data_IF_879459694893
#
_entry.id   IF_879459694893
#
_cell.length_a   1.000
_cell.length_b   1.000
_cell.length_c   1.000
_cell.angle_alpha   90.00
_cell.angle_beta   90.00
_cell.angle_gamma   90.00
#
_symmetry.space_group_name_H-M   'P 1'
#
loop_
_entity.id
_entity.type
_entity.pdbx_description
1 polymer ?
#
# COMPACT_ATOMS: atom_id res chain seq x y z
N UNK A 1 -14.76 21.34 13.48
CA UNK A 1 -14.24 20.66 12.13
C UNK A 1 -12.86 20.04 12.82
N UNK A 2 -13.17 18.76 12.25
CA UNK A 2 -11.82 17.75 12.48
C UNK A 2 -11.58 16.75 11.23
N UNK A 3 -12.35 17.63 10.14
CA UNK A 3 -12.64 16.74 9.00
C UNK A 3 -12.07 17.19 7.30
N UNK A 4 -11.38 18.28 7.54
CA UNK A 4 -10.92 19.06 6.23
C UNK A 4 -10.03 20.29 7.08
N UNK A 5 -8.83 20.56 6.00
CA UNK A 5 -8.10 22.36 6.39
C UNK A 5 -8.83 23.19 5.29
N UNK A 6 -8.97 24.24 5.59
CA UNK A 6 -9.55 25.18 4.94
C UNK A 6 -7.86 26.20 4.78
N UNK A 7 -8.40 27.04 3.52
CA UNK A 7 -6.93 27.73 3.24
C UNK A 7 -7.38 29.01 2.13
N UNK A 8 -7.05 30.41 2.33
CA UNK A 8 -7.93 31.35 1.86
C UNK A 8 -6.87 32.88 2.29
N UNK A 9 -6.67 33.16 1.02
CA UNK A 9 -5.76 34.68 1.03
C UNK A 9 -7.34 35.58 0.93
N UNK A 10 -6.72 36.61 2.15
CA UNK A 10 -7.74 37.76 2.03
C UNK A 10 -6.81 39.03 1.81
N UNK A 11 -7.41 40.15 1.07
CA UNK A 11 -6.40 41.61 1.04
C UNK A 11 -7.09 42.06 2.78
N UNK A 12 -6.14 42.92 3.33
CA UNK A 12 -6.30 43.56 4.30
C UNK A 12 -7.20 45.07 4.45
N UNK A 13 -7.26 44.90 2.84
CA UNK A 13 -8.39 46.39 2.61
C UNK A 13 -9.82 45.62 2.20
N UNK A 14 -9.88 44.98 2.74
CA UNK A 14 -11.30 44.12 3.05
C UNK A 14 -11.56 44.73 4.31
N UNK A 15 -10.96 45.31 5.38
CA UNK A 15 -11.34 45.57 6.35
C UNK A 15 -11.59 46.53 7.22
N UNK A 16 -12.63 47.26 7.38
CA UNK A 16 -12.14 48.55 8.28
C UNK A 16 -11.28 48.65 9.09
N UNK A 17 -10.78 47.85 10.09
CA UNK A 17 -9.89 47.75 10.76
C UNK A 17 -9.28 46.48 10.97
N UNK A 18 -7.97 46.73 11.67
CA UNK A 18 -7.07 44.75 11.45
C UNK A 18 -8.31 43.83 11.86
N UNK A 19 -8.50 42.90 11.45
CA UNK A 19 -9.15 41.54 11.76
C UNK A 19 -8.75 40.95 12.90
N UNK A 20 -9.86 40.57 13.44
CA UNK A 20 -9.44 39.41 14.99
C UNK A 20 -9.05 38.44 14.10
N UNK A 21 -8.57 37.49 14.69
CA UNK A 21 -8.36 35.80 14.36
C UNK A 21 -9.72 35.49 14.23
N UNK A 22 -10.51 35.35 15.40
CA UNK A 22 -11.95 34.92 14.76
C UNK A 22 -12.64 35.57 13.89
N UNK A 23 -12.77 36.87 13.10
CA UNK A 23 -13.33 37.45 12.29
C UNK A 23 -12.39 36.56 11.36
N UNK A 24 -11.32 36.55 10.52
CA UNK A 24 -10.45 36.01 10.15
C UNK A 24 -10.81 34.51 9.82
N UNK A 25 -11.48 33.34 11.08
CA UNK A 25 -11.37 32.21 10.93
C UNK A 25 -13.18 32.01 10.61
N UNK A 26 -13.77 33.22 10.93
CA UNK A 26 -15.48 32.97 10.13
C UNK A 26 -15.01 33.69 8.78
N UNK A 27 -14.67 33.97 8.17
CA UNK A 27 -14.15 34.66 6.80
C UNK A 27 -14.06 33.06 6.37
N UNK A 28 -13.26 32.48 6.15
CA UNK A 28 -13.00 30.86 5.98
C UNK A 28 -13.51 30.25 6.25
N UNK A 29 -14.16 30.38 7.62
CA UNK A 29 -15.56 29.14 7.66
C UNK A 29 -16.94 29.48 8.25
N UNK A 30 -17.94 30.31 8.08
CA UNK A 30 -18.88 30.69 8.53
C UNK A 30 -19.31 29.85 9.76
N UNK A 31 -19.19 28.79 10.14
CA UNK A 31 -19.59 27.53 10.92
C UNK A 31 -18.79 27.73 12.50
N UNK A 32 -17.58 28.43 12.13
CA UNK A 32 -16.86 28.69 13.06
C UNK A 32 -18.11 29.29 14.33
N UNK A 33 -18.12 28.91 15.67
CA UNK A 33 -18.96 29.67 16.59
C UNK A 33 -18.26 30.30 18.05
N UNK A 34 -16.51 30.21 18.37
CA UNK A 34 -15.79 30.17 18.62
C UNK A 34 -15.79 31.90 19.09
N UNK A 35 -15.69 32.37 20.54
CA UNK A 35 -15.61 33.83 20.57
C UNK A 35 -14.02 34.32 20.64
N UNK A 36 -13.37 33.50 20.79
CA UNK A 36 -11.68 33.21 21.13
C UNK A 36 -10.94 32.54 20.65
N UNK A 37 -9.55 32.51 20.49
CA UNK A 37 -8.40 31.77 20.07
C UNK A 37 -7.44 31.44 20.87
N UNK A 38 -7.04 30.71 21.17
CA UNK A 38 -5.75 30.66 22.35
C UNK A 38 -4.81 30.60 21.45
N UNK A 39 -3.44 31.73 21.98
CA UNK A 39 -1.98 31.95 21.30
C UNK A 39 -1.41 30.63 21.91
N UNK A 40 -0.82 30.60 20.77
CA UNK A 40 0.72 28.71 20.53
C UNK A 40 1.35 29.89 21.04
N UNK A 41 2.14 29.72 21.97
CA UNK A 41 3.53 29.95 22.28
C UNK A 41 4.70 29.39 22.57
N UNK A 42 4.72 27.98 22.33
CA UNK A 42 5.25 26.99 21.97
C UNK A 42 6.45 27.23 20.61
N UNK A 43 7.99 27.19 20.98
CA UNK A 43 8.68 27.48 20.37
C UNK A 43 8.56 26.35 18.80
N UNK A 44 8.51 25.16 19.53
CA UNK A 44 8.41 24.23 17.98
C UNK A 44 7.14 23.53 17.84
N UNK A 45 6.16 25.03 17.87
CA UNK A 45 4.74 24.67 17.35
C UNK A 45 4.61 24.55 16.12
N UNK A 46 5.87 25.41 14.63
CA UNK A 46 5.66 25.69 13.12
C UNK A 46 5.80 24.29 13.37
N UNK A 47 7.07 23.42 13.50
CA UNK A 47 7.56 21.48 13.48
C UNK A 47 6.27 20.79 13.62
N UNK A 48 5.51 20.64 14.99
CA UNK A 48 4.68 19.91 14.68
C UNK A 48 3.44 20.01 14.05
N UNK A 49 2.66 20.91 13.69
CA UNK A 49 1.88 21.66 12.80
C UNK A 49 2.33 21.47 11.53
N UNK A 50 3.79 21.34 10.92
CA UNK A 50 4.10 20.77 9.28
C UNK A 50 4.08 19.67 9.46
N UNK A 51 4.44 19.09 10.48
CA UNK A 51 4.21 17.28 10.48
C UNK A 51 2.94 17.23 10.64
N UNK A 52 1.98 17.61 11.09
CA UNK A 52 0.82 17.50 11.16
C UNK A 52 0.17 17.33 9.70
N UNK A 53 0.32 18.83 8.82
CA UNK A 53 0.13 19.19 7.80
C UNK A 53 0.31 18.01 6.85
N UNK A 54 1.55 17.52 6.75
CA UNK A 54 2.23 16.75 5.72
C UNK A 54 2.08 15.28 6.09
N UNK A 55 1.58 14.73 6.69
CA UNK A 55 0.89 13.21 7.31
C UNK A 55 0.41 12.65 6.25
N UNK A 56 -0.11 13.19 5.09
CA UNK A 56 -0.70 12.81 4.10
C UNK A 56 0.04 12.86 2.68
N UNK A 57 1.30 13.20 2.89
CA UNK A 57 1.91 13.81 1.68
C UNK A 57 3.16 12.66 2.00
N UNK A 58 2.79 11.16 0.83
CA UNK A 58 3.87 10.37 1.07
C UNK A 58 5.10 10.43 0.19
N UNK A 59 6.12 10.62 0.48
CA UNK A 59 6.99 10.78 -0.67
C UNK A 59 7.14 8.98 -1.21
N UNK A 60 7.01 7.84 -0.81
CA UNK A 60 6.79 6.40 -1.16
C UNK A 60 6.02 5.70 -1.58
N UNK A 61 5.65 5.53 -2.63
CA UNK A 61 4.63 4.57 -2.95
C UNK A 61 5.20 3.02 -3.11
N UNK A 62 4.09 2.11 -3.31
CA UNK A 62 4.16 0.80 -3.48
C UNK A 62 3.12 0.12 -4.49
N UNK A 63 3.49 -0.38 -5.52
CA UNK A 63 2.60 -0.85 -6.74
C UNK A 63 2.56 -2.40 -6.90
N UNK A 64 2.05 -3.43 -7.21
CA UNK A 64 1.71 -4.56 -7.74
C UNK A 64 1.78 -4.44 -8.91
N UNK A 65 2.59 -5.42 -9.48
CA UNK A 65 2.85 -6.40 -10.97
C UNK A 65 2.72 -6.96 -11.22
N UNK A 66 1.00 -8.04 -12.00
CA UNK A 66 0.86 -8.99 -12.27
C UNK A 66 1.21 -9.03 -13.51
N UNK A 67 1.60 -10.18 -13.92
CA UNK A 67 1.74 -10.89 -14.78
C UNK A 67 0.99 -12.20 -15.57
N UNK A 68 -0.55 -11.49 -17.11
CA UNK A 68 -1.46 -12.34 -17.27
C UNK A 68 -0.97 -12.94 -18.41
N UNK A 69 -0.80 -14.45 -18.97
CA UNK A 69 -0.57 -15.21 -19.83
C UNK A 69 -1.88 -15.08 -20.42
N UNK A 70 -1.60 -15.72 -21.76
CA UNK A 70 -2.70 -15.82 -22.59
C UNK A 70 -3.90 -17.02 -22.30
N UNK A 71 -5.26 -16.67 -21.90
CA UNK A 71 -6.43 -17.53 -21.45
C UNK A 71 -6.31 -17.88 -20.27
N UNK A 72 -5.54 -16.41 -19.30
CA UNK A 72 -5.40 -16.60 -17.68
C UNK A 72 -6.71 -15.70 -17.20
N UNK A 73 -7.71 -16.18 -16.84
CA UNK A 73 -8.90 -15.69 -15.75
C UNK A 73 -9.38 -15.71 -14.15
N UNK A 74 -8.36 -16.55 -14.14
CA UNK A 74 -8.73 -16.70 -12.50
C UNK A 74 -7.25 -15.73 -11.29
N UNK A 75 -7.54 -15.36 -10.43
CA UNK A 75 -6.11 -14.92 -9.30
C UNK A 75 -5.34 -16.18 -9.39
N UNK A 76 -5.56 -17.54 -9.33
CA UNK A 76 -4.66 -18.35 -8.99
C UNK A 76 -3.73 -18.67 -10.16
N UNK A 77 -4.42 -18.81 -11.41
CA UNK A 77 -3.64 -18.60 -12.57
C UNK A 77 -2.44 -17.69 -12.87
N UNK A 78 -3.22 -16.61 -12.43
CA UNK A 78 -2.39 -15.34 -12.53
C UNK A 78 -1.03 -15.36 -11.77
N UNK A 79 -1.86 -15.43 -10.29
CA UNK A 79 -0.24 -15.62 -9.29
C UNK A 79 0.49 -16.17 -9.16
N UNK A 80 0.00 -17.46 -10.02
CA UNK A 80 1.22 -18.72 -10.08
C UNK A 80 2.16 -18.99 -11.23
N UNK A 81 2.51 -17.75 -11.96
CA UNK A 81 3.15 -17.15 -12.75
C UNK A 81 4.53 -17.27 -12.63
N UNK A 82 5.49 -18.06 -13.24
CA UNK A 82 6.34 -18.09 -12.46
C UNK A 82 7.89 -17.58 -13.54
N UNK A 83 7.39 -17.54 -14.98
CA UNK A 83 8.22 -17.35 -15.97
C UNK A 83 7.82 -16.23 -16.22
N UNK A 84 8.77 -15.61 -16.79
CA UNK A 84 8.82 -14.24 -17.65
C UNK A 84 8.65 -14.19 -18.93
N UNK A 85 8.37 -13.45 -19.80
CA UNK A 85 8.37 -13.27 -21.27
C UNK A 85 9.58 -12.20 -21.31
N UNK A 86 10.32 -12.51 -22.62
CA UNK A 86 11.27 -11.07 -22.61
C UNK A 86 10.49 -9.68 -22.76
N UNK A 87 9.22 -9.77 -23.30
CA UNK A 87 8.31 -8.17 -23.51
C UNK A 87 8.26 -8.04 -21.90
N UNK A 88 7.84 -9.05 -21.13
CA UNK A 88 7.59 -8.49 -19.89
C UNK A 88 8.74 -7.78 -19.09
N UNK A 89 10.49 -8.49 -19.37
CA UNK A 89 11.48 -8.15 -18.89
C UNK A 89 11.34 -6.42 -19.43
N UNK A 90 10.99 -6.55 -20.64
CA UNK A 90 11.21 -5.48 -21.09
C UNK A 90 10.15 -3.96 -20.62
N UNK A 91 9.04 -4.55 -20.40
CA UNK A 91 8.31 -3.34 -19.52
C UNK A 91 8.58 -3.40 -18.35
N UNK A 92 9.49 -4.61 -17.70
CA UNK A 92 10.00 -4.07 -16.17
C UNK A 92 11.28 -3.40 -16.28
N UNK A 93 11.80 -3.17 -17.17
CA UNK A 93 13.12 -2.11 -17.13
C UNK A 93 12.63 -0.48 -17.80
N UNK A 94 11.71 -0.66 -18.48
CA UNK A 94 10.88 0.22 -18.74
C UNK A 94 10.42 1.42 -17.29
N UNK A 95 10.16 0.25 -16.26
CA UNK A 95 9.39 0.68 -15.29
C UNK A 95 10.56 1.16 -13.84
N UNK A 96 11.08 0.60 -13.94
CA UNK A 96 12.66 0.48 -13.38
C UNK A 96 14.12 -0.27 -13.41
N UNK A 97 14.61 -0.25 -12.37
CA UNK A 97 15.95 -0.88 -12.41
C UNK A 97 15.49 -2.25 -11.10
N UNK A 98 16.25 -3.48 -11.99
CA UNK A 98 16.26 -4.67 -11.17
C UNK A 98 17.24 -4.85 -9.97
N UNK A 99 16.87 -4.47 -8.55
CA UNK A 99 17.69 -4.38 -7.70
C UNK A 99 17.55 -5.86 -6.43
N UNK A 100 18.87 -5.98 -6.28
CA UNK A 100 19.00 -7.25 -5.18
C UNK A 100 18.46 -6.49 -3.68
N UNK A 101 17.95 -7.68 -3.47
CA UNK A 101 16.84 -6.89 -2.51
C UNK A 101 18.20 -6.88 -0.51
N UNK A 102 18.60 -7.85 -1.03
CA UNK A 102 19.57 -7.90 0.40
C UNK A 102 20.46 -7.03 0.51
N UNK A 103 20.75 -6.16 1.90
CA UNK A 103 21.36 -4.81 2.02
C UNK A 103 20.95 -3.55 1.41
N UNK A 104 19.73 -3.85 0.70
CA UNK A 104 18.93 -2.57 0.14
C UNK A 104 18.77 -1.64 0.81
N UNK A 105 18.88 -0.55 0.67
CA UNK A 105 19.06 0.74 1.83
C UNK A 105 17.47 1.80 1.46
N UNK A 106 17.52 1.46 0.17
CA UNK A 106 15.94 2.43 -0.31
C UNK A 106 14.84 2.06 0.23
N UNK A 107 13.76 2.57 -0.28
CA UNK A 107 12.62 2.56 0.07
C UNK A 107 12.23 1.11 -0.08
N UNK A 108 11.98 -0.16 1.01
CA UNK A 108 11.27 -1.71 0.76
C UNK A 108 10.01 -1.87 0.64
N UNK A 109 9.64 -0.66 0.62
CA UNK A 109 8.01 -1.42 0.43
C UNK A 109 7.45 -2.39 1.25
N UNK A 110 8.25 -3.05 2.43
CA UNK A 110 7.58 -3.96 3.12
C UNK A 110 8.02 -5.48 2.45
N UNK A 111 8.72 -5.38 1.87
CA UNK A 111 10.00 -6.51 1.48
C UNK A 111 10.97 -6.57 2.33
N UNK A 112 11.63 -7.59 2.09
CA UNK A 112 12.68 -8.41 3.66
C UNK A 112 13.99 -7.93 2.53
N UNK A 113 14.46 -7.97 3.36
CA UNK A 113 16.07 -6.78 2.73
C UNK A 113 16.86 -7.48 3.73
N UNK A 114 16.91 -8.37 4.71
CA UNK A 114 17.97 -8.88 5.62
C UNK A 114 17.82 -10.66 4.99
N UNK A 115 17.04 -11.39 5.16
CA UNK A 115 17.01 -12.75 5.55
C UNK A 115 16.20 -13.54 4.23
N UNK A 116 15.80 -12.22 2.97
CA UNK A 116 15.64 -13.07 1.71
C UNK A 116 14.14 -13.94 1.64
N UNK A 117 13.28 -13.21 2.60
CA UNK A 117 12.14 -14.33 2.50
C UNK A 117 11.38 -13.90 1.98
N UNK A 118 11.26 -12.41 0.68
CA UNK A 118 10.52 -12.08 -0.11
C UNK A 118 11.10 -11.73 -1.37
N UNK A 119 12.02 -12.91 -1.76
CA UNK A 119 12.36 -12.81 -3.00
C UNK A 119 13.97 -12.20 -2.98
N UNK A 120 14.67 -12.36 -3.69
CA UNK A 120 16.50 -12.30 -3.79
C UNK A 120 16.25 -10.49 -4.41
N UNK A 121 15.32 -10.04 -5.29
CA UNK A 121 15.31 -9.19 -6.61
C UNK A 121 13.75 -8.68 -6.46
N UNK A 122 13.57 -7.11 -6.70
CA UNK A 122 12.66 -6.42 -6.77
C UNK A 122 12.78 -5.25 -8.07
N UNK A 123 12.01 -4.73 -8.70
CA UNK A 123 11.92 -3.35 -9.48
C UNK A 123 12.09 -2.50 -8.66
N UNK A 124 12.80 -1.25 -8.82
CA UNK A 124 13.14 0.21 -8.04
C UNK A 124 13.45 1.27 -8.92
N UNK A 125 12.27 2.33 -8.25
CA UNK A 125 13.01 3.42 -9.30
C UNK A 125 12.41 4.49 -8.54
N UNK A 126 13.19 5.62 -8.58
CA UNK A 126 13.41 7.27 -7.95
C UNK A 126 12.41 7.70 -9.08
N UNK A 127 11.58 8.45 -8.99
CA UNK A 127 10.86 9.41 -9.86
C UNK A 127 10.29 11.45 -9.11
N UNK A 128 10.89 11.85 -9.96
CA UNK A 128 10.61 12.94 -9.01
C UNK A 128 10.77 13.37 -7.94
N UNK A 129 12.03 12.55 -7.26
CA UNK A 129 12.15 12.55 -5.35
C UNK A 129 11.41 11.40 -4.77
N UNK A 130 10.59 10.81 -5.20
CA UNK A 130 9.46 9.99 -4.99
C UNK A 130 10.63 8.23 -4.98
N UNK A 131 10.27 7.48 -3.89
CA UNK A 131 10.68 5.97 -4.20
C UNK A 131 9.91 5.20 -4.61
N UNK A 132 10.07 4.12 -5.63
CA UNK A 132 8.98 3.67 -5.89
C UNK A 132 9.27 1.43 -5.83
N UNK A 133 8.46 1.30 -5.18
CA UNK A 133 8.80 -0.56 -5.14
C UNK A 133 8.20 -1.16 -6.05
N UNK A 134 8.10 -1.86 -7.02
CA UNK A 134 7.35 -2.63 -7.28
C UNK A 134 7.07 -4.44 -6.52
N UNK A 135 6.05 -4.31 -6.10
CA UNK A 135 5.93 -5.66 -6.15
C UNK A 135 5.56 -6.78 -7.36
N UNK A 136 6.71 -7.33 -7.74
CA UNK A 136 6.23 -8.22 -8.50
C UNK A 136 6.13 -9.56 -8.57
N UNK A 137 4.92 -9.68 -9.42
CA UNK A 137 4.65 -11.42 -8.99
C UNK A 137 5.90 -12.59 -8.90
N UNK A 138 5.94 -12.37 -10.20
CA UNK A 138 7.11 -13.58 -10.56
C UNK A 138 8.32 -13.36 -9.67
N UNK A 139 8.89 -12.23 -9.19
CA UNK A 139 10.16 -12.06 -7.99
C UNK A 139 9.83 -12.46 -7.03
N UNK A 140 8.29 -12.20 -6.39
CA UNK A 140 8.33 -12.91 -4.94
C UNK A 140 8.29 -14.31 -4.56
N UNK A 141 8.68 -15.06 -3.67
CA UNK A 141 8.61 -16.60 -3.52
C UNK A 141 7.28 -17.29 -3.49
N UNK A 142 7.41 -18.21 -4.71
CA UNK A 142 6.67 -19.13 -5.31
C UNK A 142 6.68 -20.63 -3.82
N UNK A 143 5.18 -20.70 -3.67
CA UNK A 143 5.24 -21.75 -3.20
C UNK A 143 4.42 -22.87 -3.39
N UNK A 144 5.13 -24.30 -3.62
CA UNK A 144 4.65 -25.36 -4.34
C UNK A 144 3.32 -25.61 -2.91
N UNK A 145 1.97 -26.21 -3.97
CA UNK A 145 0.80 -26.61 -2.90
C UNK A 145 0.15 -25.59 -2.51
N UNK A 146 0.15 -24.34 -2.40
CA UNK A 146 -0.27 -23.07 -2.36
C UNK A 146 -0.62 -22.65 -3.74
N UNK A 147 -2.42 -22.86 -3.87
CA UNK A 147 -2.82 -22.84 -5.55
C UNK A 147 -3.23 -20.49 -5.30
N UNK A 148 -3.48 -20.64 -3.27
CA UNK A 148 -3.94 -19.12 -3.82
C UNK A 148 -2.44 -18.08 -3.49
N UNK A 149 -1.03 -18.88 -3.61
CA UNK A 149 -0.02 -17.76 -3.79
C UNK A 149 0.37 -17.10 -2.62
N UNK A 150 -0.26 -17.36 -1.48
CA UNK A 150 -0.15 -16.44 -0.22
C UNK A 150 0.78 -15.33 -0.23
N UNK A 151 1.93 -15.88 0.13
CA UNK A 151 3.21 -15.23 -0.13
C UNK A 151 3.13 -13.68 -0.59
N UNK A 152 2.95 -14.21 -2.58
CA UNK A 152 2.76 -13.20 -3.05
C UNK A 152 1.38 -12.29 -2.90
N UNK A 153 0.28 -13.08 -2.59
CA UNK A 153 -1.14 -12.25 -2.26
C UNK A 153 -0.37 -11.19 -1.22
N UNK A 154 0.21 -11.43 -0.14
CA UNK A 154 0.72 -10.74 0.92
C UNK A 154 0.99 -9.18 0.48
N UNK A 155 1.70 -9.47 -0.21
CA UNK A 155 2.63 -8.33 -0.83
C UNK A 155 1.18 -7.56 -1.69
N UNK A 156 1.40 -8.25 -2.90
CA UNK A 156 0.42 -7.56 -4.02
C UNK A 156 -1.29 -7.49 -3.48
N UNK A 157 -1.60 -8.17 -3.04
CA UNK A 157 -3.20 -7.82 -2.57
C UNK A 157 -3.20 -6.81 -1.23
N UNK A 158 -1.70 -5.97 -0.72
CA UNK A 158 -2.30 -5.00 0.08
C UNK A 158 -1.66 -3.91 -0.44
N UNK A 159 -1.38 -4.11 -1.47
CA UNK A 159 -1.44 -2.29 -2.66
C UNK A 159 -2.30 -2.22 -2.73
N UNK A 160 -2.58 -0.94 -3.30
CA UNK A 160 -3.56 0.15 -3.57
C UNK A 160 -4.03 -0.04 -4.70
N UNK A 161 -2.90 0.08 -5.34
CA UNK A 161 -2.86 0.09 -7.03
C UNK A 161 -2.06 -0.86 -7.77
N UNK A 162 -2.31 -1.94 -9.04
CA UNK A 162 -1.37 -2.47 -9.37
C UNK A 162 -1.46 -2.48 -10.80
N UNK A 163 -0.09 -2.63 -11.79
CA UNK A 163 -0.02 -2.98 -13.51
C UNK A 163 -0.40 -4.12 -13.29
N UNK A 164 -1.32 -4.39 -14.74
CA UNK A 164 -0.72 -5.80 -15.31
C UNK A 164 -0.59 -5.97 -16.59
N UNK A 165 0.42 -6.67 -16.68
CA UNK A 165 1.12 -6.87 -18.00
C UNK A 165 0.08 -7.86 -18.85
N UNK A 166 -0.23 -8.14 -19.97
CA UNK A 166 -0.61 -9.11 -20.63
C UNK A 166 -0.12 -9.52 -22.22
N UNK A 167 0.25 -10.41 -22.19
CA UNK A 167 0.62 -11.19 -23.32
C UNK A 167 -0.45 -11.30 -24.55
N UNK A 168 -1.58 -11.38 -23.95
CA UNK A 168 -2.60 -11.43 -25.40
C UNK A 168 -3.75 -10.32 -25.16
N UNK A 169 -4.10 -10.51 -25.92
CA UNK A 169 -5.75 -9.36 -25.77
C UNK A 169 -6.57 -10.34 -24.68
N UNK A 170 -6.65 -10.42 -23.70
CA UNK A 170 -7.07 -11.38 -22.69
C UNK A 170 -7.86 -10.06 -21.69
N UNK A 171 -9.47 -10.45 -21.71
CA UNK A 171 -10.08 -9.23 -20.76
C UNK A 171 -9.84 -9.03 -19.00
N UNK A 172 -9.36 -8.14 -18.24
CA UNK A 172 -9.26 -7.56 -17.35
C UNK A 172 -9.95 -7.18 -16.55
N UNK A 173 -10.73 -7.79 -15.37
CA UNK A 173 -11.57 -7.24 -14.38
C UNK A 173 -10.94 -6.73 -13.11
N UNK A 174 -11.33 -5.81 -12.57
CA UNK A 174 -11.06 -5.45 -11.51
C UNK A 174 -11.22 -6.53 -9.95
N UNK A 175 -12.16 -7.39 -10.42
CA UNK A 175 -12.71 -8.27 -9.38
C UNK A 175 -11.55 -9.55 -9.22
N UNK A 176 -10.73 -9.85 -10.40
CA UNK A 176 -10.41 -10.70 -10.70
C UNK A 176 -9.43 -11.23 -9.11
N UNK A 177 -8.45 -10.37 -8.77
CA UNK A 177 -7.93 -10.22 -7.97
C UNK A 177 -8.43 -9.92 -6.63
N UNK A 178 -8.97 -11.38 -5.54
CA UNK A 178 -9.95 -10.79 -4.39
C UNK A 178 -8.94 -10.12 -3.60
N UNK A 179 -9.16 -9.03 -2.99
CA UNK A 179 -8.34 -7.65 -2.61
C UNK A 179 -9.21 -6.76 -1.82
N UNK A 180 -9.19 -6.68 -0.49
CA UNK A 180 -9.84 -5.23 0.01
C UNK A 180 -9.02 -3.67 -0.01
N UNK A 181 -8.40 -3.85 -0.48
CA UNK A 181 -6.89 -3.22 -0.73
C UNK A 181 -6.99 -2.73 -2.26
N UNK A 182 -6.34 -3.27 -3.25
CA UNK A 182 -6.56 -3.02 -4.35
C UNK A 182 -7.73 -2.64 -5.26
N UNK A 183 -7.46 -1.41 -5.40
CA UNK A 183 -8.71 -0.26 -5.87
C UNK A 183 -8.32 -0.02 -7.28
N UNK A 184 -7.85 -0.07 -8.15
CA UNK A 184 -7.29 0.43 -9.72
C UNK A 184 -5.65 -0.63 -9.88
N UNK A 185 -6.30 -0.52 -11.32
CA UNK A 185 -5.39 -1.66 -12.00
C UNK A 185 -5.21 -0.48 -13.65
N UNK A 186 -3.82 -0.76 -13.75
CA UNK A 186 -3.83 -0.31 -14.83
C UNK A 186 -3.24 -1.43 -15.93
N UNK A 187 -3.58 -1.78 -17.02
CA UNK A 187 -3.23 -2.72 -17.94
C UNK A 187 -2.35 -2.29 -19.16
N UNK A 188 -1.53 -2.84 -19.30
CA UNK A 188 -0.30 -2.66 -19.95
C UNK A 188 -0.04 -3.83 -21.15
N UNK A 189 -0.14 -3.62 -22.52
CA UNK A 189 -0.19 -4.29 -23.19
C UNK A 189 0.63 -4.27 -24.38
N UNK A 190 1.47 -5.18 -25.03
CA UNK A 190 2.28 -5.00 -26.16
C UNK A 190 2.31 -5.49 -27.20
N UNK A 191 1.81 -4.38 -27.90
CA UNK A 191 1.41 -4.54 -29.16
C UNK A 191 2.33 -4.36 -30.96
N UNK A 192 1.95 -4.24 -31.71
CA UNK A 192 2.56 -4.21 -33.14
C UNK A 192 2.46 -2.87 -33.00
N UNK A 193 3.42 -2.14 -33.44
CA UNK A 193 3.50 -0.57 -33.81
C UNK A 193 2.92 -0.53 -34.89
N UNK A 194 1.52 1.14 -35.26
CA UNK A 194 1.17 1.20 -36.51
C UNK A 194 1.55 1.50 -37.77
N UNK A 195 2.75 1.68 -37.65
CA UNK A 195 4.01 2.17 -39.03
C UNK A 195 3.62 0.55 -40.14
N UNK A 196 3.89 1.42 -41.58
CA UNK A 196 4.57 0.15 -42.28
C UNK A 196 5.93 -0.74 -42.33
N UNK A 197 6.90 0.17 -41.37
CA UNK A 197 8.04 -0.54 -40.89
C UNK A 197 7.94 -1.69 -39.71
N UNK A 198 8.18 -2.89 -40.11
CA UNK A 198 8.03 -4.31 -39.84
C UNK A 198 9.22 -3.90 -38.37
N UNK A 199 8.73 -3.93 -37.00
CA UNK A 199 9.17 -4.48 -36.12
C UNK A 199 9.30 -2.81 -35.00
N UNK A 200 8.38 -1.88 -34.81
CA UNK A 200 8.34 -0.98 -34.18
C UNK A 200 7.49 -1.47 -33.19
N UNK A 201 8.23 -1.52 -32.05
CA UNK A 201 7.29 -1.67 -30.51
C UNK A 201 6.37 -0.87 -30.14
N UNK A 202 5.20 -1.39 -29.59
CA UNK A 202 3.93 -0.10 -29.53
C UNK A 202 3.61 -0.55 -28.15
N UNK A 203 3.06 0.23 -26.74
CA UNK A 203 2.27 -0.43 -26.05
C UNK A 203 1.43 0.12 -25.81
N UNK A 204 0.15 -0.69 -25.79
CA UNK A 204 -1.25 0.15 -25.47
C UNK A 204 -1.57 -0.14 -23.81
N UNK A 205 -1.96 1.09 -23.31
CA UNK A 205 -2.46 1.54 -22.22
C UNK A 205 -4.01 0.98 -21.97
N UNK A 206 -4.09 0.71 -20.89
CA UNK A 206 -6.19 0.74 -20.59
C UNK A 206 -6.11 1.02 -19.05
N UNK A 207 -6.80 1.70 -18.34
CA UNK A 207 -7.16 1.82 -16.93
C UNK A 207 -8.60 1.42 -16.58
N UNK A 208 -8.51 0.20 -15.36
CA UNK A 208 -9.55 -0.29 -14.62
C UNK A 208 -9.94 0.22 -12.74
N UNK A 209 -10.91 0.74 -12.41
CA UNK A 209 -10.69 1.18 -11.28
C UNK A 209 -12.30 0.41 -10.58
N UNK A 210 -12.12 0.72 -9.50
CA UNK A 210 -13.70 0.50 -8.32
C UNK A 210 -14.29 2.33 -8.94
N UNK A 211 -15.58 1.78 -8.65
CA UNK A 211 -16.46 3.01 -9.35
C UNK A 211 -16.55 4.13 -8.43
N UNK A 212 -16.18 3.78 -7.16
CA UNK A 212 -16.02 4.86 -5.79
C UNK A 212 -14.70 5.80 -5.79
N UNK A 213 -13.54 5.28 -7.07
CA UNK A 213 -11.97 5.43 -7.01
C UNK A 213 -12.67 7.06 -8.20
N UNK A 214 -12.65 8.60 -8.06
CA UNK A 214 -12.33 9.34 -8.96
C UNK A 214 -11.38 9.58 -9.79
N UNK A 215 -11.85 9.82 -10.63
CA UNK A 215 -11.08 10.05 -12.22
C UNK A 215 -9.53 11.04 -12.08
N UNK A 216 -8.55 10.39 -12.09
CA UNK A 216 -6.88 10.83 -11.95
C UNK A 216 -6.33 11.23 -13.32
N UNK A 217 -5.55 11.73 -13.62
CA UNK A 217 -4.84 12.13 -14.50
C UNK A 217 -3.53 12.07 -15.16
N UNK A 218 -2.75 11.54 -15.93
CA UNK A 218 -2.49 12.05 -16.78
C UNK A 218 -3.67 11.37 -17.59
N UNK A 219 -4.72 11.80 -18.48
CA UNK A 219 -6.14 11.49 -19.28
C UNK A 219 -4.74 10.57 -20.65
N UNK A 220 -5.95 9.18 -21.03
CA UNK A 220 -4.68 8.57 -22.01
C UNK A 220 -5.12 8.92 -23.15
N UNK A 221 -4.03 8.78 -24.31
CA UNK A 221 -4.02 9.15 -25.12
C UNK A 221 -5.07 8.71 -26.23
N UNK A 222 -5.74 9.55 -27.36
CA UNK A 222 -6.56 8.80 -28.40
C UNK A 222 -6.06 8.43 -29.63
N UNK A 223 -5.67 7.49 -30.12
CA UNK A 223 -5.76 6.32 -29.72
C UNK A 223 -5.03 5.84 -28.30
N UNK A 224 -5.26 4.67 -27.37
CA UNK A 224 -4.28 4.97 -26.00
C UNK A 224 -2.99 4.03 -25.80
N UNK A 225 -2.11 4.46 -26.85
CA UNK A 225 -0.64 3.90 -27.98
C UNK A 225 0.22 4.97 -27.38
N UNK A 226 1.50 3.66 -27.13
CA UNK A 226 2.51 4.58 -26.80
C UNK A 226 3.96 3.97 -27.17
N UNK A 227 4.57 4.68 -28.16
CA UNK A 227 5.44 4.38 -29.16
C UNK A 227 6.87 4.62 -28.44
N UNK A 228 7.35 5.65 -28.05
CA UNK A 228 8.10 5.98 -27.31
C UNK A 228 7.90 5.49 -25.73
N UNK A 229 9.48 4.74 -25.52
CA UNK A 229 9.63 4.44 -23.76
C UNK A 229 9.45 5.32 -22.79
N UNK A 230 10.30 6.62 -23.29
CA UNK A 230 10.23 7.37 -21.73
C UNK A 230 8.94 8.12 -21.76
N UNK A 231 8.24 8.19 -22.70
CA UNK A 231 7.07 8.98 -22.46
C UNK A 231 6.03 7.79 -21.95
N UNK A 232 6.15 6.74 -22.12
CA UNK A 232 5.69 5.61 -21.41
C UNK A 232 6.16 5.38 -20.12
N UNK A 233 6.80 5.72 -19.75
CA UNK A 233 7.61 5.49 -18.73
C UNK A 233 6.83 6.27 -17.83
N UNK A 234 7.05 7.85 -17.86
CA UNK A 234 6.46 8.85 -17.41
C UNK A 234 5.22 9.15 -17.43
N UNK A 235 4.40 8.64 -18.38
CA UNK A 235 3.17 8.57 -18.02
C UNK A 235 2.23 7.23 -16.80
N UNK A 236 2.86 6.17 -17.32
CA UNK A 236 2.83 5.08 -15.97
C UNK A 236 3.10 5.47 -14.91
N UNK A 237 4.34 6.06 -14.55
CA UNK A 237 5.06 6.14 -12.85
C UNK A 237 3.50 7.11 -12.25
N UNK A 238 4.00 8.18 -13.47
CA UNK A 238 2.86 9.71 -12.93
C UNK A 238 1.46 8.90 -12.53
N UNK A 239 0.56 7.71 -13.88
CA UNK A 239 -0.58 7.39 -13.75
C UNK A 239 -0.74 6.61 -12.43
N UNK A 240 0.25 5.65 -12.26
CA UNK A 240 0.06 5.21 -10.75
C UNK A 240 0.25 5.98 -9.45
N UNK A 241 0.62 6.83 -9.45
CA UNK A 241 1.19 7.82 -8.20
C UNK A 241 -0.56 8.45 -8.39
N UNK A 242 -0.98 9.21 -9.35
CA UNK A 242 -2.03 9.48 -9.25
C UNK A 242 -3.26 8.67 -8.88
N UNK A 243 -3.43 7.25 -9.37
CA UNK A 243 -4.08 6.41 -9.15
C UNK A 243 -4.46 6.50 -7.30
N UNK A 244 -3.50 5.72 -6.94
CA UNK A 244 -3.70 5.56 -5.74
C UNK A 244 -3.76 7.01 -4.70
N UNK A 245 -3.35 8.28 -4.90
CA UNK A 245 -3.44 9.63 -4.26
C UNK A 245 -5.12 9.58 -4.61
N UNK A 246 -5.67 8.87 -6.12
CA UNK A 246 -7.44 9.10 -6.17
C UNK A 246 -7.95 8.04 -5.10
N UNK A 247 -7.25 6.95 -5.34
CA UNK A 247 -7.93 5.71 -4.27
C UNK A 247 -8.10 5.87 -2.46
N UNK A 248 -7.22 7.64 -2.09
CA UNK A 248 -7.67 7.56 -0.98
C UNK A 248 -9.03 8.26 -0.66
N UNK A 249 -9.27 9.03 -1.80
CA UNK A 249 -10.65 9.39 -1.94
C UNK A 249 -11.83 8.56 -2.08
N UNK A 250 -11.64 7.40 -2.17
CA UNK A 250 -12.66 5.89 -2.42
C UNK A 250 -13.19 6.18 -1.13
N UNK A 251 -14.35 5.73 -0.90
CA UNK A 251 -15.24 5.50 0.62
C UNK A 251 -14.45 4.65 1.68
N UNK A 252 -13.95 3.63 1.54
CA UNK A 252 -12.66 2.71 2.55
C UNK A 252 -12.06 3.42 2.91
N UNK A 253 -11.12 4.09 2.17
CA UNK A 253 -10.01 4.78 2.73
C UNK A 253 -10.10 6.09 2.94
N UNK A 254 -11.02 7.06 3.06
CA UNK A 254 -11.40 8.42 3.22
C UNK A 254 -11.67 8.27 4.85
N UNK A 255 -12.56 7.39 4.88
CA UNK A 255 -13.42 7.16 6.35
C UNK A 255 -11.77 6.65 7.31
N UNK A 256 -11.22 5.93 7.18
CA UNK A 256 -9.75 5.32 7.55
C UNK A 256 -9.36 6.84 8.31
N UNK A 257 -8.77 7.56 6.98
CA UNK A 257 -8.17 8.65 6.76
C UNK A 257 -8.44 9.92 7.71
N UNK A 258 -9.82 10.21 7.58
CA UNK A 258 -10.53 11.11 8.72
C UNK A 258 -10.44 10.82 10.04
N UNK A 259 -10.69 9.41 10.22
CA UNK A 259 -9.84 9.39 11.42
C UNK A 259 -8.73 9.08 12.04
N UNK A 260 -7.60 9.20 11.60
CA UNK A 260 -6.55 9.39 11.54
C UNK A 260 -6.17 10.51 12.14
N UNK A 261 -6.54 11.21 10.56
CA UNK A 261 -6.13 12.95 11.03
C UNK A 261 -6.85 13.89 12.14
N UNK A 262 -8.28 12.77 12.68
CA UNK A 262 -8.87 13.44 13.95
C UNK A 262 -8.07 13.36 15.04
N UNK A 263 -7.67 11.84 15.24
CA UNK A 263 -6.95 11.45 16.48
C UNK A 263 -5.56 12.34 16.22
N UNK A 264 -4.72 12.80 15.11
CA UNK A 264 -3.24 13.36 15.04
C UNK A 264 -3.71 15.30 15.10
N UNK A 265 -5.19 15.14 14.97
CA UNK A 265 -5.18 16.82 15.42
C UNK A 265 -5.67 16.96 16.68
N UNK A 266 -6.58 16.19 17.29
CA UNK A 266 -6.40 15.83 18.96
C UNK A 266 -5.33 16.19 19.48
N UNK A 267 -4.03 15.04 18.91
CA UNK A 267 -2.96 15.02 19.95
C UNK A 267 -2.09 16.06 19.64
N UNK A 268 -2.02 16.55 18.46
CA UNK A 268 -1.41 18.29 18.21
C UNK A 268 -2.11 19.12 19.01
N UNK A 269 -2.99 19.47 19.15
CA UNK A 269 -3.92 20.29 19.70
C UNK A 269 -3.72 20.33 21.76
N UNK A 270 -3.70 19.07 22.36
CA UNK A 270 -3.39 18.66 22.96
C UNK A 270 -1.62 19.12 23.87
N UNK A 271 -0.86 18.63 22.82
CA UNK A 271 0.63 19.10 22.95
C UNK A 271 0.60 20.25 23.39
N UNK A 272 0.37 21.11 21.85
CA UNK A 272 0.25 22.61 21.53
C UNK A 272 -0.35 23.50 22.83
N UNK A 273 -1.39 23.08 23.28
CA UNK A 273 -1.68 23.72 24.71
C UNK A 273 -1.02 23.37 25.85
N UNK A 274 -0.56 22.51 26.43
CA UNK A 274 0.20 21.66 27.20
C UNK A 274 1.60 22.86 27.07
N UNK A 275 2.28 22.69 26.33
CA UNK A 275 3.42 23.49 25.92
C UNK A 275 3.25 24.80 26.11
N UNK A 276 2.18 25.25 25.71
CA UNK A 276 2.28 26.39 25.27
C UNK A 276 1.60 27.37 27.09
N UNK A 277 0.81 26.94 27.83
CA UNK A 277 1.21 26.57 29.14
C UNK A 277 2.03 27.17 29.97
N UNK A 278 2.88 26.03 29.48
CA UNK A 278 3.93 25.68 30.61
C UNK A 278 5.30 26.78 30.32
N UNK A 279 5.54 27.18 28.87
CA UNK A 279 6.14 28.32 28.64
C UNK A 279 5.54 29.82 28.78
N UNK A 280 4.30 30.01 29.24
CA UNK A 280 3.53 31.09 30.13
C UNK A 280 3.71 31.41 31.56
N UNK A 281 4.38 30.19 32.15
CA UNK A 281 4.64 30.31 33.71
C UNK A 281 3.37 29.92 34.30
N UNK A 282 2.48 28.78 33.83
CA UNK A 282 1.58 27.97 34.38
C UNK A 282 2.14 26.81 35.27
N UNK A 283 2.02 27.73 37.08
CA UNK A 283 2.40 26.76 38.41
C UNK A 283 2.26 25.02 38.12
N UNK A 284 0.95 25.30 37.59
CA UNK A 284 0.41 24.08 37.83
C UNK A 284 0.68 22.32 37.09
N UNK A 285 1.62 22.84 35.83
CA UNK A 285 2.31 21.69 35.22
C UNK A 285 3.65 21.62 35.54
N UNK A 286 4.57 22.37 36.30
CA UNK A 286 6.01 22.27 36.31
C UNK A 286 5.83 21.01 37.82
N UNK A 287 5.96 20.11 37.04
CA UNK A 287 6.46 18.89 37.65
C UNK A 287 7.28 17.68 36.27
N UNK A 288 8.38 18.48 36.09
CA UNK A 288 9.69 17.71 35.62
C UNK A 288 10.83 18.13 36.27
N UNK A 289 11.45 16.99 36.66
CA UNK A 289 12.42 16.80 37.67
C UNK A 289 13.53 17.48 36.44
N UNK A 290 14.25 18.76 36.87
CA UNK A 290 15.63 19.37 35.47
C UNK A 290 16.72 18.54 36.50
N UNK A 291 17.21 17.52 35.62
CA UNK A 291 18.40 16.64 36.12
C UNK A 291 19.24 16.56 34.65
N UNK A 292 20.08 17.51 34.28
CA UNK A 292 21.31 17.24 33.90
C UNK A 292 21.78 16.59 34.56
N UNK A 293 22.56 15.46 34.24
CA UNK A 293 23.90 14.36 34.22
C UNK A 293 23.52 13.02 34.17
N UNK A 294 23.42 12.16 33.06
CA UNK A 294 24.07 11.03 32.75
C UNK A 294 23.26 9.91 33.48
N UNK A 295 22.51 9.17 32.71
CA UNK A 295 22.46 7.93 32.52
C UNK A 295 20.52 7.36 32.42
N UNK A 296 20.90 6.22 31.22
CA UNK A 296 19.57 5.38 31.15
C UNK A 296 18.23 5.85 30.71
N UNK A 297 18.53 5.54 29.33
CA UNK A 297 17.23 6.22 28.30
C UNK A 297 16.08 5.32 28.90
N UNK A 298 15.29 6.13 29.75
CA UNK A 298 13.61 5.34 30.22
C UNK A 298 12.99 5.42 29.10
N UNK A 299 12.79 4.75 28.38
CA UNK A 299 11.57 4.21 27.54
C UNK A 299 10.21 4.39 28.18
N UNK A 300 9.69 5.51 27.65
CA UNK A 300 7.80 5.60 27.83
C UNK A 300 7.20 6.96 27.31
N UNK A 301 7.59 8.46 27.52
CA UNK A 301 7.18 9.02 27.26
C UNK A 301 7.63 9.66 25.70
N UNK A 302 7.23 9.06 24.53
CA UNK A 302 7.13 9.61 23.40
C UNK A 302 6.84 10.63 23.09
N UNK A 303 7.42 11.29 22.71
CA UNK A 303 6.94 13.27 22.27
C UNK A 303 5.70 12.82 20.93
N UNK A 304 5.38 14.05 20.76
CA UNK A 304 4.30 14.04 19.54
C UNK A 304 4.36 13.15 18.20
N UNK A 305 6.32 13.96 18.01
CA UNK A 305 6.49 13.48 17.23
C UNK A 305 6.74 11.65 16.48
N UNK A 306 6.83 11.19 17.78
CA UNK A 306 7.14 9.69 17.75
C UNK A 306 6.28 9.13 18.08
N UNK A 307 5.06 9.60 18.42
CA UNK A 307 3.19 9.10 18.62
C UNK A 307 2.92 9.23 17.11
N UNK A 308 3.37 10.26 16.61
CA UNK A 308 2.93 10.42 14.97
C UNK A 308 3.83 9.71 14.07
N UNK A 309 4.98 9.22 14.34
CA UNK A 309 5.83 8.49 13.51
C UNK A 309 5.40 7.03 13.60
N UNK A 310 4.65 6.80 14.96
CA UNK A 310 4.36 5.10 15.22
C UNK A 310 2.95 5.38 14.56
N UNK A 311 2.13 6.50 14.50
CA UNK A 311 1.04 6.19 14.14
C UNK A 311 0.60 6.46 12.44
N UNK A 312 1.60 6.78 11.65
CA UNK A 312 2.20 6.63 10.14
C UNK A 312 2.20 4.90 10.02
N UNK A 313 3.47 4.73 11.07
CA UNK A 313 4.04 3.32 10.72
C UNK A 313 2.87 2.65 10.72
N UNK A 314 2.13 2.65 11.35
CA UNK A 314 1.06 1.78 11.76
C UNK A 314 -0.32 1.97 10.82
N UNK A 315 -0.07 3.18 9.68
CA UNK A 315 -0.63 3.42 8.48
C UNK A 315 -0.74 2.27 7.48
N UNK A 316 0.72 1.83 7.49
CA UNK A 316 1.03 1.03 6.48
C UNK A 316 1.51 -0.46 6.91
N UNK A 317 0.92 -0.53 8.49
CA UNK A 317 0.63 -2.19 8.84
C UNK A 317 -0.49 -2.40 9.36
N UNK A 318 -1.60 -1.45 9.72
CA UNK A 318 -2.94 -1.32 10.05
C UNK A 318 -3.81 -1.73 9.25
N UNK A 319 -3.39 -1.54 7.58
CA UNK A 319 -4.25 -1.85 6.75
C UNK A 319 -4.08 -3.76 6.79
N UNK A 320 -2.81 -4.27 6.92
CA UNK A 320 -2.77 -5.69 7.50
C UNK A 320 -3.58 -5.90 8.28
N UNK A 321 -4.46 -5.50 9.30
CA UNK A 321 -5.25 -6.21 10.17
C UNK A 321 -6.47 -6.26 9.52
N UNK A 322 -6.78 -5.62 8.56
CA UNK A 322 -8.07 -5.37 7.98
C UNK A 322 -8.34 -6.91 7.23
N UNK A 323 -7.32 -7.31 6.90
CA UNK A 323 -7.69 -9.08 6.17
C UNK A 323 -7.80 -10.18 7.24
N UNK A 324 -7.67 -10.62 8.54
CA UNK A 324 -7.91 -11.25 9.09
C UNK A 324 -9.49 -11.17 10.07
N UNK A 325 -10.41 -12.55 9.33
CA UNK A 325 -11.21 -12.71 9.79
C UNK A 325 -11.27 -13.01 11.38
N UNK A 326 -12.00 -12.01 12.36
CA UNK A 326 -12.03 -12.18 13.60
C UNK A 326 -12.90 -13.73 14.02
N UNK A 327 -12.07 -14.86 14.30
CA UNK A 327 -12.57 -16.02 14.78
C UNK A 327 -13.40 -15.41 16.28
N UNK A 328 -14.62 -15.44 16.45
CA UNK A 328 -14.99 -15.40 17.50
C UNK A 328 -14.90 -16.61 18.26
N UNK A 329 -13.54 -16.33 19.50
CA UNK A 329 -13.07 -17.69 20.38
C UNK A 329 -14.26 -17.61 21.30
N UNK A 330 -15.26 -19.11 21.23
CA UNK A 330 -15.60 -19.29 22.57
C UNK A 330 -15.11 -19.54 23.56
N UNK A 331 -14.85 -19.90 24.59
CA UNK A 331 -13.82 -19.99 26.45
C UNK A 331 -14.00 -21.71 25.85
N UNK A 332 -12.85 -22.13 26.61
CA UNK A 332 -12.79 -23.35 27.53
C UNK A 332 -11.63 -23.54 27.70
N UNK A 333 -11.11 -23.41 29.21
CA UNK A 333 -10.08 -23.16 29.87
C UNK A 333 -9.83 -24.74 29.96
N UNK A 334 -8.14 -25.36 29.92
CA UNK A 334 -7.63 -26.46 31.57
C UNK A 334 -6.33 -26.35 31.11
N UNK A 335 -5.64 -26.33 32.29
CA UNK A 335 -4.56 -25.87 33.14
C UNK A 335 -3.79 -27.31 32.56
N UNK A 336 -1.96 -27.07 32.52
CA UNK A 336 -1.14 -27.65 32.42
C UNK A 336 -0.56 -29.56 32.81
N UNK A 337 -0.12 -29.86 32.60
CA UNK A 337 0.95 -31.19 33.44
C UNK A 337 1.94 -31.38 31.93
N UNK A 338 3.32 -31.26 33.03
CA UNK A 338 4.55 -31.25 32.77
C UNK A 338 4.80 -33.43 32.67
N UNK A 339 5.91 -33.61 31.79
CA UNK A 339 6.92 -34.55 32.15
C UNK A 339 7.27 -35.33 30.43
N UNK A 340 8.50 -35.23 30.11
CA UNK A 340 9.84 -35.46 30.20
C UNK A 340 10.03 -37.34 29.76
N UNK A 341 10.91 -37.30 29.34
CA UNK A 341 12.08 -38.25 28.37
C UNK A 341 11.50 -38.79 27.49
N UNK A 342 11.99 -38.73 26.57
CA UNK A 342 13.39 -39.64 26.21
C UNK A 342 13.16 -40.57 24.62
N UNK A 343 14.27 -41.21 23.84
CA UNK A 343 15.20 -40.69 23.31
C UNK A 343 15.64 -41.37 21.93
N UNK A 344 16.77 -41.68 21.28
CA UNK A 344 17.30 -41.48 20.27
C UNK A 344 16.76 -42.59 19.07
N UNK A 345 16.52 -42.77 17.84
CA UNK A 345 17.55 -43.18 16.81
C UNK A 345 17.39 -44.38 16.17
N UNK A 346 17.27 -45.23 15.39
CA UNK A 346 17.84 -45.23 14.75
C UNK A 346 17.21 -46.78 13.38
N UNK A 347 17.52 -46.14 12.12
CA UNK A 347 16.76 -46.95 10.69
C UNK A 347 17.60 -48.28 10.54
N UNK A 348 17.30 -48.93 9.19
CA UNK A 348 16.63 -48.70 8.22
C UNK A 348 16.03 -50.59 7.70
N UNK A 349 15.37 -50.68 6.99
CA UNK A 349 14.53 -51.40 5.59
C UNK A 349 14.80 -52.50 5.65
N UNK A 350 14.27 -53.51 4.88
CA UNK A 350 13.61 -53.04 3.48
C UNK A 350 12.21 -53.93 3.30
N UNK A 351 11.99 -53.76 2.43
CA UNK A 351 10.36 -54.34 1.87
C UNK A 351 10.43 -56.09 1.55
N UNK A 352 8.98 -56.62 0.90
CA UNK A 352 9.40 -57.23 -0.43
C UNK A 352 7.94 -56.86 -1.00
N UNK A 353 7.95 -57.29 -2.38
CA UNK A 353 7.15 -57.19 -3.33
C UNK A 353 6.28 -58.34 -3.86
N UNK A 354 5.29 -58.33 -4.99
CA UNK A 354 4.28 -58.94 -5.35
C UNK A 354 2.90 -58.83 -5.00
N UNK A 355 1.60 -59.15 -6.36
CA UNK A 355 2.07 -59.40 -7.49
C UNK A 355 0.31 -59.52 -8.07
N UNK A 356 0.04 -59.41 -9.25
CA UNK A 356 -0.67 -59.86 -9.77
C UNK A 356 -2.07 -58.69 -10.08
N UNK A 357 -2.37 -58.58 -11.40
CA UNK A 357 -3.66 -58.40 -12.04
C UNK A 357 -4.38 -59.43 -12.77
N UNK A 358 -5.27 -59.20 -13.80
CA UNK A 358 -6.05 -58.62 -14.31
C UNK A 358 -7.52 -58.68 -14.63
N UNK A 359 -8.13 -58.38 -15.95
CA UNK A 359 -9.32 -58.36 -16.70
C UNK A 359 -10.72 -57.79 -15.51
N UNK A 360 -11.51 -56.90 -16.54
CA UNK A 360 -12.32 -57.51 -17.54
C UNK A 360 -12.93 -56.26 -18.47
N UNK A 361 -13.14 -56.41 -19.33
CA UNK A 361 -13.71 -55.40 -20.28
C UNK A 361 -15.42 -55.10 -19.84
N UNK A 362 -16.42 -54.01 -19.89
CA UNK A 362 -17.70 -53.68 -20.87
C UNK A 362 -18.11 -52.78 -20.48
N UNK A 363 -18.39 -51.57 -21.88
CA UNK A 363 -18.71 -51.66 -22.83
C UNK A 363 -20.61 -51.13 -22.60
N UNK A 364 -20.41 -49.91 -23.72
CA UNK A 364 -21.94 -49.53 -23.54
C UNK A 364 -22.64 -47.92 -22.88
N UNK A 365 -23.33 -47.33 -23.30
CA UNK A 365 -23.24 -46.54 -24.62
C UNK A 365 -24.32 -45.13 -24.25
N UNK A 366 -23.73 -44.15 -24.94
CA UNK A 366 -24.62 -43.04 -24.37
C UNK A 366 -25.95 -42.84 -25.03
N UNK A 367 -27.18 -42.19 -24.87
CA UNK A 367 -27.74 -41.70 -25.88
C UNK A 367 -28.20 -40.05 -25.31
N UNK A 368 -28.26 -38.99 -26.18
CA UNK A 368 -29.07 -38.03 -26.61
C UNK A 368 -30.15 -37.35 -25.89
N UNK A 369 -30.28 -35.92 -25.63
CA UNK A 369 -30.95 -34.92 -25.80
C UNK A 369 -32.46 -35.14 -25.10
N UNK A 370 -33.23 -34.53 -24.35
CA UNK A 370 -34.06 -33.49 -24.85
C UNK A 370 -34.12 -32.21 -23.64
N UNK A 371 -35.17 -31.30 -23.94
CA UNK A 371 -35.17 -29.81 -23.73
C UNK A 371 -34.34 -28.70 -22.91
#
# INVERSE_FOLDING_TARGET
MKQCTLHGVFSVSLFPNIPSAVELAKMLCDRVTVSKFEVVSFLKAPELITAFDEHRVSPNFKFGILYQKDGQFTEEDILCNNEESEEFKELLSILGETVQLEGFTGFRGGLDVCHGQTGSEAVFTSFHGREIMFHVATKLPFTEGDPQQLQRKRHIGNDIVALVYQESQTPFLSDVIKSHFLHCFLVVRRIQGPGEKTGETAYQVAVTAREDVPLFGPSLPDPPIFTDRSLLREFLLTKLINAEISCYKAQQFSRLELRTRSLLLESLQAELSTRSQCMMGDPSLSVLPSSEATRGVSEGSGGFIENFKRAIRVRSHSFETLGVPRKIGGSASQKPKTDKDGESDKSPGPLPADSQGPAELKDQASPQEET
#
